data_IF_724139083822
#
_entry.id   IF_724139083822
#
_cell.length_a   1.000
_cell.length_b   1.000
_cell.length_c   1.000
_cell.angle_alpha   90.00
_cell.angle_beta   90.00
_cell.angle_gamma   90.00
#
_symmetry.space_group_name_H-M   'P 1'
#
loop_
_entity.id
_entity.type
_entity.pdbx_description
1 polymer ?
#
# COMPACT_ATOMS: atom_id res chain seq x y z
N UNK A 1 -23.65 -5.67 8.57
CA UNK A 1 -23.98 -6.42 7.38
C UNK A 1 -24.22 -8.11 8.34
N UNK A 2 -25.40 -8.52 8.36
CA UNK A 2 -25.17 -9.80 8.68
C UNK A 2 -25.17 -11.00 7.31
N UNK A 3 -24.11 -11.93 7.65
CA UNK A 3 -23.87 -12.65 6.78
C UNK A 3 -25.17 -13.48 6.37
N UNK A 4 -26.26 -14.23 7.19
CA UNK A 4 -27.27 -14.53 6.77
C UNK A 4 -28.71 -14.07 5.83
N UNK A 5 -28.18 -12.52 5.89
CA UNK A 5 -28.88 -12.00 4.89
C UNK A 5 -28.68 -11.87 3.82
N UNK A 6 -27.61 -12.19 3.20
CA UNK A 6 -27.07 -12.06 1.98
C UNK A 6 -27.50 -14.03 1.38
N UNK A 7 -27.73 -14.04 0.11
CA UNK A 7 -28.55 -14.97 -0.65
C UNK A 7 -26.77 -15.71 -0.78
N UNK A 8 -26.53 -17.27 -0.49
CA UNK A 8 -25.93 -18.00 -0.74
C UNK A 8 -25.18 -18.36 -2.31
N UNK A 9 -25.82 -17.78 -3.40
CA UNK A 9 -25.72 -18.02 -4.30
C UNK A 9 -24.79 -16.58 -4.91
N UNK A 10 -25.55 -15.39 -4.44
CA UNK A 10 -24.67 -13.97 -4.83
C UNK A 10 -23.22 -14.27 -4.20
N UNK A 11 -23.06 -14.47 -2.86
CA UNK A 11 -21.90 -14.78 -1.96
C UNK A 11 -21.03 -15.46 -2.91
N UNK A 12 -21.21 -16.64 -3.61
CA UNK A 12 -20.73 -17.98 -4.87
C UNK A 12 -20.46 -17.24 -5.96
N UNK A 13 -21.08 -16.15 -6.55
CA UNK A 13 -21.03 -15.12 -7.57
C UNK A 13 -19.80 -14.03 -7.38
N UNK A 14 -20.39 -13.46 -6.37
CA UNK A 14 -19.02 -12.95 -5.73
C UNK A 14 -17.90 -13.04 -5.89
N UNK A 15 -17.51 -14.49 -4.59
CA UNK A 15 -16.18 -14.92 -5.05
C UNK A 15 -15.55 -15.25 -6.32
N UNK A 16 -16.58 -15.54 -7.41
CA UNK A 16 -15.95 -15.90 -9.11
C UNK A 16 -15.73 -14.69 -9.15
N UNK A 17 -15.96 -13.38 -9.45
CA UNK A 17 -15.63 -12.45 -9.68
C UNK A 17 -14.32 -11.15 -9.80
N UNK A 18 -13.97 -10.98 -10.60
CA UNK A 18 -12.93 -10.23 -10.41
C UNK A 18 -12.96 -8.66 -9.85
N UNK A 19 -14.41 -7.71 -10.06
CA UNK A 19 -14.03 -6.91 -9.08
C UNK A 19 -15.61 -6.96 -7.89
N UNK A 20 -15.12 -7.96 -7.23
CA UNK A 20 -15.86 -7.80 -5.74
C UNK A 20 -16.28 -6.71 -4.86
N UNK A 21 -14.93 -5.98 -4.82
CA UNK A 21 -15.10 -4.41 -4.55
C UNK A 21 -16.14 -3.90 -4.86
N UNK A 22 -16.16 -4.02 -5.89
CA UNK A 22 -17.48 -2.59 -6.75
C UNK A 22 -19.01 -3.25 -6.55
N UNK A 23 -19.17 -4.70 -6.94
CA UNK A 23 -20.26 -5.23 -6.68
C UNK A 23 -20.66 -5.28 -5.27
N UNK A 24 -19.91 -5.38 -3.93
CA UNK A 24 -20.02 -4.97 -2.83
C UNK A 24 -20.68 -3.49 -2.75
N UNK A 25 -19.86 -2.83 -3.38
CA UNK A 25 -20.15 -1.27 -3.18
C UNK A 25 -22.20 -1.25 -3.93
N UNK A 26 -21.98 -1.51 -4.86
CA UNK A 26 -23.32 -1.26 -5.73
C UNK A 26 -24.39 -1.97 -4.78
N UNK A 27 -24.17 -3.28 -4.24
CA UNK A 27 -25.53 -3.51 -3.67
C UNK A 27 -25.81 -3.18 -2.30
N UNK A 28 -24.57 -2.37 -1.63
CA UNK A 28 -24.86 -1.36 -0.39
C UNK A 28 -25.50 0.16 -0.60
N UNK A 29 -25.05 0.44 -1.62
CA UNK A 29 -25.96 1.56 -2.28
C UNK A 29 -27.59 1.33 -2.78
N UNK A 30 -27.33 0.27 -3.42
CA UNK A 30 -28.78 -0.59 -3.68
C UNK A 30 -29.71 -0.91 -2.42
N UNK A 31 -29.43 -1.30 -1.51
CA UNK A 31 -29.80 -1.58 0.04
C UNK A 31 -30.34 0.30 0.80
N UNK A 32 -29.46 1.14 0.35
CA UNK A 32 -29.53 2.39 0.79
C UNK A 32 -30.86 2.99 0.51
N UNK A 33 -31.07 2.80 -0.58
CA UNK A 33 -31.58 3.29 -1.97
C UNK A 33 -33.50 2.28 -1.53
N UNK A 34 -33.37 1.56 -0.98
CA UNK A 34 -34.47 0.51 -1.15
C UNK A 34 -35.05 0.72 0.04
N UNK A 35 -34.15 0.99 1.34
CA UNK A 35 -34.53 1.68 2.64
C UNK A 35 -35.15 2.72 2.64
N UNK A 36 -34.33 3.52 1.80
CA UNK A 36 -35.35 5.13 1.74
C UNK A 36 -36.47 5.01 1.13
N UNK A 37 -37.09 4.11 0.16
CA UNK A 37 -38.43 4.03 -0.50
C UNK A 37 -39.49 3.20 0.28
N UNK A 38 -38.60 2.39 1.65
CA UNK A 38 -39.96 1.49 2.28
C UNK A 38 -39.92 2.55 4.10
N UNK A 39 -39.17 3.69 3.86
CA UNK A 39 -39.55 5.06 4.57
C UNK A 39 -38.82 4.43 6.51
N UNK A 40 -37.83 3.50 5.57
CA UNK A 40 -37.11 2.99 6.91
C UNK A 40 -35.88 3.93 7.00
N UNK A 41 -35.55 4.74 6.29
CA UNK A 41 -34.49 5.65 5.78
C UNK A 41 -35.22 7.46 6.04
N UNK A 42 -36.19 7.73 7.24
CA UNK A 42 -37.26 9.30 6.63
C UNK A 42 -36.48 9.87 7.22
N UNK A 43 -34.94 10.38 6.60
CA UNK A 43 -33.97 11.49 7.06
C UNK A 43 -33.97 12.69 6.19
N UNK A 44 -33.72 13.95 6.17
CA UNK A 44 -33.96 15.11 4.94
C UNK A 44 -32.73 14.77 3.80
N UNK A 45 -33.37 14.82 2.85
CA UNK A 45 -32.38 14.55 1.77
C UNK A 45 -31.27 15.22 1.52
N UNK A 46 -30.81 16.34 2.32
CA UNK A 46 -29.49 16.74 2.63
C UNK A 46 -28.78 15.55 3.28
N UNK A 47 -29.10 15.29 4.43
CA UNK A 47 -28.06 14.32 5.09
C UNK A 47 -28.09 13.28 4.32
N UNK A 48 -28.66 12.46 3.47
CA UNK A 48 -28.92 11.27 3.02
C UNK A 48 -27.70 11.71 1.49
N UNK A 49 -27.52 12.72 1.05
CA UNK A 49 -27.08 12.59 0.70
C UNK A 49 -25.29 12.50 0.68
N UNK A 50 -25.20 13.29 1.88
CA UNK A 50 -23.92 13.45 3.17
C UNK A 50 -23.88 11.72 2.64
N UNK A 51 -24.15 10.80 3.36
CA UNK A 51 -24.07 9.86 3.59
C UNK A 51 -23.54 9.02 1.91
N UNK A 52 -24.50 9.22 1.02
CA UNK A 52 -23.60 8.73 -0.40
C UNK A 52 -22.56 9.25 -0.47
N UNK A 53 -22.44 10.50 -0.24
CA UNK A 53 -20.92 10.93 -0.47
C UNK A 53 -19.89 10.26 0.45
N UNK A 54 -20.36 10.12 1.39
CA UNK A 54 -19.46 9.62 2.20
C UNK A 54 -18.93 8.06 1.97
N UNK A 55 -19.96 6.87 1.72
CA UNK A 55 -19.94 6.05 0.83
C UNK A 55 -19.13 6.00 -0.55
N UNK A 56 -19.26 7.06 -1.45
CA UNK A 56 -18.69 7.52 -2.76
C UNK A 56 -17.08 7.46 -2.21
N UNK A 57 -17.05 8.32 -1.48
CA UNK A 57 -15.34 8.44 -1.32
C UNK A 57 -14.59 7.43 -0.54
N UNK A 58 -15.31 6.52 -0.01
CA UNK A 58 -14.88 4.55 0.41
C UNK A 58 -14.12 4.22 -0.76
N UNK A 59 -15.01 4.58 -1.53
CA UNK A 59 -14.54 3.69 -3.37
C UNK A 59 -13.25 4.19 -3.67
N UNK A 60 -13.30 5.68 -3.76
CA UNK A 60 -12.00 6.50 -4.42
C UNK A 60 -10.73 6.00 -3.17
N UNK A 61 -10.78 6.25 -2.02
CA UNK A 61 -9.86 5.77 -1.43
C UNK A 61 -9.50 4.02 -1.52
N UNK A 62 -9.91 3.33 -1.35
CA UNK A 62 -9.73 2.03 -1.91
C UNK A 62 -9.17 2.02 -3.12
N UNK A 63 -9.34 2.70 -3.82
CA UNK A 63 -8.77 2.59 -5.62
C UNK A 63 -7.44 3.20 -5.58
N UNK A 64 -7.44 4.34 -4.61
CA UNK A 64 -5.58 4.70 -4.41
C UNK A 64 -5.02 3.79 -3.80
N UNK A 65 -5.51 3.17 -2.61
CA UNK A 65 -4.72 2.25 -1.90
C UNK A 65 -4.55 1.20 -2.84
N UNK A 66 -5.55 0.73 -4.11
CA UNK A 66 -4.99 -0.58 -4.81
C UNK A 66 -3.87 0.03 -5.54
N UNK A 67 -3.52 0.95 -5.66
CA UNK A 67 -2.08 1.75 -6.90
C UNK A 67 -1.16 1.18 -6.43
N UNK A 68 -0.60 1.01 -4.76
CA UNK A 68 0.53 1.03 -4.25
C UNK A 68 0.75 -0.66 -4.73
N UNK A 69 -0.16 -1.73 -4.56
CA UNK A 69 0.37 -3.35 -5.25
C UNK A 69 0.19 -2.85 -6.43
N UNK A 70 -0.71 -2.47 -7.50
CA UNK A 70 -0.54 -2.22 -9.03
C UNK A 70 0.14 -1.85 -9.91
N UNK A 71 1.08 -0.74 -8.94
CA UNK A 71 1.94 0.32 -9.84
C UNK A 71 3.11 0.15 -9.35
N UNK A 72 4.36 -1.11 -9.91
CA UNK A 72 5.29 -1.05 -9.32
C UNK A 72 6.11 0.51 -9.93
N UNK A 73 6.77 0.56 -8.96
CA UNK A 73 7.83 1.62 -9.22
C UNK A 73 8.96 1.29 -10.03
N UNK A 74 9.28 2.11 -10.76
CA UNK A 74 9.89 2.66 -12.55
C UNK A 74 11.46 1.48 -12.28
N UNK A 75 11.17 0.45 -13.33
CA UNK A 75 12.74 -0.07 -13.18
C UNK A 75 13.74 0.30 -13.43
N UNK A 76 13.69 1.45 -14.51
CA UNK A 76 14.97 2.42 -14.73
C UNK A 76 15.64 3.27 -13.60
N UNK A 77 14.67 2.93 -12.73
CA UNK A 77 15.15 4.22 -11.39
C UNK A 77 15.75 3.06 -10.56
N UNK A 78 15.42 1.80 -9.85
CA UNK A 78 15.95 0.82 -8.98
C UNK A 78 17.19 0.43 -9.79
N UNK A 79 17.47 0.02 -10.80
CA UNK A 79 18.19 -0.32 -11.82
C UNK A 79 19.50 0.77 -11.59
N UNK A 80 18.94 2.49 -11.61
CA UNK A 80 20.40 3.38 -11.70
C UNK A 80 20.96 3.29 -9.93
N UNK A 81 19.56 3.95 -9.39
CA UNK A 81 20.12 3.62 -7.61
C UNK A 81 20.85 2.59 -7.61
N UNK A 82 20.61 1.04 -7.78
CA UNK A 82 21.95 0.60 -7.07
C UNK A 82 22.72 0.24 -7.76
N UNK A 83 22.95 0.70 -9.42
CA UNK A 83 24.13 0.86 -9.97
C UNK A 83 24.89 1.67 -9.06
N UNK A 84 24.69 2.83 -9.03
CA UNK A 84 24.93 4.01 -8.19
C UNK A 84 25.67 3.57 -6.95
N UNK A 85 24.71 2.73 -5.83
CA UNK A 85 25.31 2.06 -4.93
C UNK A 85 26.15 1.04 -5.08
N UNK A 86 26.39 0.50 -5.98
CA UNK A 86 27.83 -0.43 -6.29
C UNK A 86 29.07 0.24 -6.57
N UNK A 87 28.75 0.95 -7.65
CA UNK A 87 30.25 2.18 -7.82
C UNK A 87 30.32 3.12 -6.20
N UNK A 88 29.61 3.55 -5.26
CA UNK A 88 29.81 3.93 -4.20
C UNK A 88 30.50 2.95 -3.25
N UNK A 89 29.90 1.71 -3.31
CA UNK A 89 30.84 0.79 -2.63
C UNK A 89 32.12 0.51 -3.11
N UNK A 90 32.55 0.37 -4.54
CA UNK A 90 33.71 0.03 -4.83
C UNK A 90 34.48 0.82 -4.68
N UNK A 91 34.27 2.71 -4.88
CA UNK A 91 34.99 3.86 -4.77
C UNK A 91 35.22 4.24 -3.37
N UNK A 92 34.54 3.95 -2.49
CA UNK A 92 34.65 4.47 -0.99
C UNK A 92 35.73 3.61 -0.34
N UNK A 93 36.17 1.96 -0.55
CA UNK A 93 37.53 2.05 0.09
C UNK A 93 38.72 2.68 -0.53
N UNK A 94 39.00 3.26 -2.02
CA UNK A 94 39.47 4.05 -2.09
C UNK A 94 40.12 5.18 -2.19
N UNK A 95 38.58 5.80 -1.51
CA UNK A 95 38.89 6.95 -0.80
C UNK A 95 38.94 7.17 0.44
N UNK A 96 38.75 6.40 1.15
CA UNK A 96 39.52 6.17 2.29
C UNK A 96 40.50 5.86 2.37
N UNK A 97 41.80 4.95 1.88
CA UNK A 97 42.60 5.08 1.73
C UNK A 97 43.59 6.22 1.77
N UNK A 98 43.09 7.57 0.78
CA UNK A 98 43.67 8.70 0.60
C UNK A 98 43.41 9.76 1.82
N UNK A 99 42.52 9.19 2.58
CA UNK A 99 41.80 10.25 3.84
C UNK A 99 42.73 9.69 4.81
N UNK A 100 42.49 8.66 5.02
CA UNK A 100 43.38 7.60 6.95
C UNK A 100 44.26 6.92 6.64
N UNK A 101 45.83 6.91 7.12
CA UNK A 101 46.63 6.19 7.01
C UNK A 101 46.41 4.84 8.20
N UNK A 102 45.17 5.11 9.40
CA UNK A 102 44.98 3.97 10.18
C UNK A 102 44.04 2.68 9.52
N UNK A 103 44.72 1.60 9.42
CA UNK A 103 43.80 0.37 8.85
C UNK A 103 42.71 0.22 9.75
N UNK A 104 42.81 0.68 11.44
CA UNK A 104 41.38 0.74 11.77
C UNK A 104 40.19 1.55 11.56
N UNK A 105 40.66 2.78 11.36
CA UNK A 105 39.64 3.79 11.10
C UNK A 105 39.05 3.62 9.41
N UNK A 106 39.97 3.01 8.58
CA UNK A 106 39.89 3.10 6.91
C UNK A 106 38.65 1.82 7.33
N UNK A 107 38.69 0.87 7.42
CA UNK A 107 37.88 -0.32 7.40
C UNK A 107 36.37 -0.16 8.62
N UNK A 108 36.39 0.85 9.42
CA UNK A 108 35.01 1.07 10.38
C UNK A 108 34.59 2.04 9.64
N UNK A 109 35.16 3.27 8.83
CA UNK A 109 34.48 4.39 7.90
C UNK A 109 33.88 3.87 6.65
N UNK A 110 34.61 2.90 6.37
CA UNK A 110 34.55 2.11 5.04
C UNK A 110 33.44 0.92 5.00
N UNK A 111 33.06 0.20 5.86
CA UNK A 111 31.92 -0.49 6.55
C UNK A 111 30.86 0.78 7.00
N UNK A 112 31.14 1.64 8.08
CA UNK A 112 29.83 2.23 8.24
C UNK A 112 28.88 3.22 6.85
N UNK A 113 30.15 3.48 5.83
CA UNK A 113 28.77 4.24 4.49
C UNK A 113 28.36 3.23 4.07
N UNK A 114 29.10 2.84 3.30
CA UNK A 114 28.46 1.39 2.93
C UNK A 114 27.40 0.70 3.64
N UNK A 115 27.44 0.17 4.42
CA UNK A 115 26.41 -0.56 5.04
C UNK A 115 25.58 1.09 5.14
N UNK A 116 25.29 1.77 5.67
CA UNK A 116 24.26 2.68 5.91
C UNK A 116 23.27 3.02 4.72
N UNK A 117 23.54 3.38 3.74
CA UNK A 117 23.68 3.38 2.19
C UNK A 117 22.75 2.31 2.14
N UNK A 118 23.51 0.96 1.83
CA UNK A 118 22.62 -0.35 1.75
C UNK A 118 21.33 -0.27 2.83
N UNK A 119 21.67 -0.34 3.79
CA UNK A 119 20.58 -0.73 4.63
C UNK A 119 19.02 0.58 4.46
N UNK A 120 19.99 1.85 4.04
CA UNK A 120 18.90 2.46 3.74
C UNK A 120 17.56 2.08 2.40
N UNK A 121 18.77 1.63 1.52
CA UNK A 121 17.98 1.67 -0.01
C UNK A 121 17.33 -0.12 0.54
N UNK A 122 17.28 -0.86 0.97
CA UNK A 122 16.36 -2.18 1.80
C UNK A 122 15.74 -1.74 2.22
N UNK A 123 15.27 -0.81 3.19
CA UNK A 123 14.17 -0.29 3.83
C UNK A 123 13.44 0.40 2.84
N UNK A 124 14.24 1.38 2.31
CA UNK A 124 12.79 1.76 0.93
C UNK A 124 12.49 0.86 0.21
N UNK A 125 12.84 -0.33 -0.20
CA UNK A 125 12.46 -1.00 -0.88
C UNK A 125 11.11 -2.38 -0.11
N UNK A 126 11.19 -2.05 1.35
CA UNK A 126 10.31 -2.67 2.08
C UNK A 126 8.85 -1.38 1.97
N UNK A 127 9.44 -0.51 2.40
CA UNK A 127 8.27 0.62 2.45
C UNK A 127 7.51 0.80 1.29
N UNK A 128 7.54 0.66 0.12
CA UNK A 128 6.95 0.99 -1.27
C UNK A 128 5.87 0.33 -1.43
N UNK A 129 5.26 -1.06 -0.70
CA UNK A 129 4.16 -1.61 -0.72
C UNK A 129 3.87 -2.22 0.98
N UNK A 130 2.91 -1.24 1.62
CA UNK A 130 2.69 -1.60 2.94
C UNK A 130 1.63 -2.49 3.00
N UNK A 131 1.24 -3.13 2.04
CA UNK A 131 0.06 -4.04 2.21
C UNK A 131 0.34 -5.69 2.43
N UNK A 132 1.82 -5.87 1.96
CA UNK A 132 2.68 -7.06 2.12
C UNK A 132 2.50 -7.50 3.74
N UNK A 133 3.13 -8.41 3.60
CA UNK A 133 2.85 -9.73 5.05
C UNK A 133 4.63 -9.31 6.08
N UNK A 134 5.44 -8.59 5.60
CA UNK A 134 6.71 -8.17 6.46
C UNK A 134 5.98 -7.68 8.03
N UNK A 135 7.35 -7.66 8.43
CA UNK A 135 6.81 -6.99 10.26
C UNK A 135 6.93 -6.02 10.09
N UNK A 136 6.68 -5.15 9.10
CA UNK A 136 6.79 -3.25 9.03
C UNK A 136 5.48 -2.97 8.30
N UNK A 137 4.92 -4.09 7.99
CA UNK A 137 3.43 -3.56 6.92
C UNK A 137 2.50 -3.74 7.97
N UNK A 138 1.65 -2.82 7.25
CA UNK A 138 -0.01 -2.99 7.96
C UNK A 138 -0.39 -4.12 8.24
N UNK A 139 -1.12 -4.33 9.37
CA UNK A 139 -1.55 -5.37 10.44
C UNK A 139 -3.30 -5.49 9.31
N UNK A 140 -3.55 -6.35 8.47
CA UNK A 140 -4.74 -6.20 8.00
C UNK A 140 -5.97 -6.88 8.46
N UNK A 141 -5.07 -7.93 9.10
CA UNK A 141 -6.25 -8.79 10.32
C UNK A 141 -6.75 -7.97 11.46
N UNK A 142 -5.82 -6.77 11.92
CA UNK A 142 -6.15 -6.45 13.16
C UNK A 142 -6.87 -5.23 12.99
N UNK A 143 -7.55 -4.41 11.49
CA UNK A 143 -7.98 -4.00 11.23
C UNK A 143 -9.82 -4.09 11.13
#
# INVERSE_FOLDING_TARGET
IDVAGLARGALEALSTSDCQSEILFQWLQNEVVDSIKNGVLAIPAPLLTRSFQDIGSVMIRFHMMMKFPSVPFPFPYLAAAELLLVVHWLCTPFAMLSWTHSYVWLATFTFMLVFMLWSLHFLSSELENPFESDINDLDMHAM
#
